data_IF_085098320328
#
_entry.id   IF_085098320328
#
_cell.length_a   1.000
_cell.length_b   1.000
_cell.length_c   1.000
_cell.angle_alpha   90.00
_cell.angle_beta   90.00
_cell.angle_gamma   90.00
#
_symmetry.space_group_name_H-M   'P 1'
#
loop_
_entity.id
_entity.type
_entity.pdbx_description
1 polymer ?
#
# COMPACT_ATOMS: atom_id res chain seq x y z
N UNK A 1 -4.61 -8.17 -11.79
CA UNK A 1 -4.71 -6.99 -11.11
C UNK A 1 -3.00 -6.12 -10.65
N UNK A 2 -3.01 -5.10 -11.97
CA UNK A 2 -2.08 -4.20 -11.70
C UNK A 2 -1.36 -3.70 -10.49
N UNK A 3 0.19 -3.94 -9.91
CA UNK A 3 1.08 -3.03 -9.01
C UNK A 3 0.67 -1.51 -9.24
N UNK A 4 0.28 -0.99 -8.02
CA UNK A 4 0.29 0.26 -8.10
C UNK A 4 0.86 0.71 -6.57
N UNK A 5 1.16 1.57 -6.46
CA UNK A 5 1.51 2.36 -5.35
C UNK A 5 0.54 3.23 -4.71
N UNK A 6 0.33 3.18 -3.57
CA UNK A 6 -0.86 4.02 -2.69
C UNK A 6 -0.86 5.05 -1.84
N UNK A 7 -1.41 6.16 -2.00
CA UNK A 7 -0.81 7.43 -0.69
C UNK A 7 -2.13 7.73 -0.38
N UNK A 8 -1.97 7.63 1.23
CA UNK A 8 -3.26 8.39 1.83
C UNK A 8 -2.95 9.73 1.94
N UNK A 9 -4.18 10.31 1.60
CA UNK A 9 -4.49 12.08 1.54
C UNK A 9 -5.62 12.36 2.85
N UNK A 10 -5.88 13.46 2.35
CA UNK A 10 -6.85 14.43 3.17
C UNK A 10 -7.28 13.67 4.87
N UNK A 11 -7.44 12.54 4.33
CA UNK A 11 -7.90 11.95 5.75
C UNK A 11 -8.19 9.92 5.53
N UNK A 12 -8.69 9.49 6.79
CA UNK A 12 -8.72 7.88 6.47
C UNK A 12 -7.35 7.63 7.30
N UNK A 13 -7.60 6.06 7.20
CA UNK A 13 -6.63 4.92 7.98
C UNK A 13 -6.86 3.90 7.08
N UNK A 14 -5.48 3.34 7.17
CA UNK A 14 -5.92 2.22 6.12
C UNK A 14 -4.74 1.08 7.53
N UNK A 15 -5.33 -0.30 7.70
CA UNK A 15 -4.43 -1.37 7.95
C UNK A 15 -3.94 -2.49 6.94
N UNK A 16 -2.70 -2.91 6.90
CA UNK A 16 -3.04 -3.88 5.83
C UNK A 16 -3.27 -5.42 6.89
N UNK A 17 -3.48 -6.53 6.30
CA UNK A 17 -3.07 -7.57 6.87
C UNK A 17 -3.38 -9.04 6.19
N UNK A 18 -2.73 -9.44 6.67
CA UNK A 18 -2.10 -11.26 6.33
C UNK A 18 -3.55 -12.26 6.91
N UNK A 19 -4.11 -12.89 5.89
CA UNK A 19 -5.06 -14.14 6.75
C UNK A 19 -4.84 -15.09 6.72
N UNK A 20 -4.40 -15.41 7.82
CA UNK A 20 -3.71 -17.10 7.99
C UNK A 20 -4.98 -18.19 7.43
N UNK A 21 -4.99 -19.57 7.25
CA UNK A 21 -5.87 -20.27 6.67
C UNK A 21 -6.76 -20.76 8.02
N UNK A 22 -6.88 -20.11 8.71
CA UNK A 22 -8.43 -20.31 9.93
C UNK A 22 -8.72 -19.24 10.34
N UNK A 23 -8.86 -18.37 9.29
CA UNK A 23 -9.19 -16.99 9.25
C UNK A 23 -8.49 -15.70 10.41
N UNK A 24 -7.13 -16.42 10.74
CA UNK A 24 -7.00 -15.17 11.88
C UNK A 24 -6.49 -13.91 10.93
N UNK A 25 -6.28 -12.72 11.59
CA UNK A 25 -5.65 -11.85 11.32
C UNK A 25 -4.59 -11.14 11.54
N UNK A 26 -3.33 -11.12 10.75
CA UNK A 26 -1.96 -10.53 11.19
C UNK A 26 -2.16 -9.31 10.78
N UNK A 27 -1.91 -8.31 11.46
CA UNK A 27 -1.69 -6.48 10.92
C UNK A 27 -0.28 -6.39 10.52
N UNK A 28 0.51 -6.27 9.44
CA UNK A 28 1.52 -6.19 8.87
C UNK A 28 1.59 -4.86 9.31
N UNK A 29 0.75 -3.81 8.74
CA UNK A 29 1.02 -2.23 8.82
C UNK A 29 -0.01 -1.61 9.23
N UNK A 30 -0.16 0.04 9.59
CA UNK A 30 -1.08 0.99 9.58
C UNK A 30 -0.40 2.10 9.35
N UNK A 31 -1.15 2.39 8.25
CA UNK A 31 -1.06 4.36 7.70
C UNK A 31 -2.25 4.95 8.11
N UNK A 32 -1.75 6.48 8.18
CA UNK A 32 -2.15 7.33 8.38
C UNK A 32 -1.67 8.38 7.28
N UNK A 33 -3.02 9.47 7.40
CA UNK A 33 -2.53 10.43 6.35
C UNK A 33 -1.20 10.68 5.86
N UNK A 34 -0.55 11.02 4.82
CA UNK A 34 0.71 11.65 4.32
C UNK A 34 1.62 10.41 3.88
N UNK A 35 1.49 9.00 4.42
CA UNK A 35 2.13 8.10 4.35
C UNK A 35 1.80 7.05 2.66
N UNK A 36 2.55 6.57 2.30
CA UNK A 36 2.61 4.99 0.69
C UNK A 36 2.66 3.74 1.50
N UNK A 37 1.77 3.18 0.93
CA UNK A 37 1.84 1.91 1.38
C UNK A 37 0.99 1.11 -0.31
N UNK A 38 2.25 -0.31 -0.08
CA UNK A 38 2.07 -1.36 -1.60
C UNK A 38 3.33 -0.93 -2.61
N UNK A 39 4.58 0.19 -1.81
CA UNK A 39 5.70 0.16 -2.07
C UNK A 39 7.09 -1.02 -2.17
N UNK A 40 6.67 -1.81 -0.82
CA UNK A 40 8.00 -3.20 -1.22
C UNK A 40 7.37 -3.87 -2.11
N UNK A 41 5.88 -3.97 -3.05
CA UNK A 41 5.99 -5.27 -3.67
C UNK A 41 6.42 -4.49 -5.26
N UNK A 42 6.38 -3.34 -5.02
CA UNK A 42 6.69 -2.70 -6.13
C UNK A 42 8.08 -2.75 -6.52
N UNK A 43 8.79 -2.77 -5.63
CA UNK A 43 10.65 -2.05 -5.29
C UNK A 43 11.13 -3.64 -5.36
N UNK A 44 10.43 -5.02 -4.87
CA UNK A 44 10.77 -5.99 -4.91
C UNK A 44 10.50 -7.07 -6.21
N UNK A 45 9.74 -6.15 -7.23
CA UNK A 45 8.63 -6.65 -8.60
C UNK A 45 8.29 -7.93 -8.03
N UNK A 46 7.58 -8.25 -6.77
CA UNK A 46 6.50 -9.10 -6.23
C UNK A 46 5.40 -8.84 -6.20
N UNK A 47 4.61 -9.79 -6.29
CA UNK A 47 2.92 -9.66 -5.81
C UNK A 47 2.36 -9.29 -4.41
N UNK A 48 1.64 -8.20 -4.29
CA UNK A 48 1.01 -8.27 -2.86
C UNK A 48 1.08 -9.08 -2.30
N UNK A 49 1.40 -9.70 -0.73
CA UNK A 49 1.33 -10.35 0.21
C UNK A 49 0.22 -10.14 1.26
N UNK A 50 -0.41 -8.59 1.27
CA UNK A 50 -1.29 -8.62 2.40
C UNK A 50 -2.64 -7.76 1.55
N UNK A 51 -3.44 -7.67 2.41
CA UNK A 51 -4.61 -6.89 2.14
C UNK A 51 -4.64 -5.85 2.72
N UNK A 52 -5.07 -4.44 1.98
CA UNK A 52 -5.32 -3.63 2.47
C UNK A 52 -6.91 -3.11 3.14
N UNK A 53 -7.13 -2.79 4.49
CA UNK A 53 -8.70 -2.70 4.36
C UNK A 53 -8.48 -1.22 5.31
N UNK A 54 -9.72 -0.48 4.87
CA UNK A 54 -9.85 1.01 5.17
C UNK A 54 -10.53 0.58 6.39
N UNK A 55 -9.90 1.42 7.80
CA UNK A 55 -10.38 1.38 9.12
C UNK A 55 -11.71 2.42 9.16
N UNK A 56 -11.20 3.96 8.38
CA UNK A 56 -12.13 4.64 8.39
C UNK A 56 -12.38 5.63 7.20
N UNK A 57 -13.41 6.58 7.08
CA UNK A 57 -13.83 7.14 5.81
C UNK A 57 -12.19 7.42 5.19
N UNK A 58 -11.70 6.90 4.00
CA UNK A 58 -10.52 7.75 3.63
C UNK A 58 -10.44 7.72 2.28
N UNK A 59 -9.31 8.76 1.65
CA UNK A 59 -8.77 9.25 0.43
C UNK A 59 -7.69 8.63 0.35
N UNK A 60 -7.53 8.11 -0.75
CA UNK A 60 -6.87 7.37 -1.50
C UNK A 60 -5.86 7.78 -2.87
N UNK A 61 -4.77 8.22 -3.16
CA UNK A 61 -4.63 8.19 -4.35
C UNK A 61 -3.89 6.96 -4.91
N UNK A 62 -3.80 6.54 -5.98
CA UNK A 62 -3.51 5.46 -6.91
C UNK A 62 -2.48 6.40 -7.87
N UNK A 63 -1.41 6.02 -7.54
CA UNK A 63 -0.01 6.10 -8.41
C UNK A 63 0.58 5.04 -9.83
N UNK A 64 0.29 5.21 -10.85
CA UNK A 64 1.03 4.07 -11.65
C UNK A 64 2.74 3.93 -11.20
N UNK A 65 2.81 2.63 -11.28
CA UNK A 65 4.29 1.84 -10.76
C UNK A 65 5.02 2.36 -11.75
N UNK A 66 5.08 2.48 -13.14
CA UNK A 66 6.30 3.62 -13.63
C UNK A 66 6.85 4.94 -13.26
N UNK A 67 5.60 5.76 -12.41
CA UNK A 67 5.60 6.98 -12.62
C UNK A 67 6.76 6.90 -10.79
N UNK A 68 5.92 5.76 -9.86
CA UNK A 68 7.04 5.76 -8.31
C UNK A 68 8.12 5.17 -9.02
N UNK A 69 8.40 4.31 -9.91
CA UNK A 69 9.93 3.87 -9.96
C UNK A 69 10.88 4.80 -10.84
N UNK A 70 10.19 5.80 -11.68
CA UNK A 70 11.08 7.02 -12.03
C UNK A 70 11.34 7.89 -10.84
N UNK A 71 10.36 8.24 -10.17
CA UNK A 71 10.86 8.68 -8.45
C UNK A 71 11.50 8.83 -7.91
N UNK A 72 11.98 7.05 -7.78
CA UNK A 72 12.92 6.33 -7.03
C UNK A 72 14.37 5.93 -8.00
N UNK A 73 14.28 6.15 -8.99
CA UNK A 73 15.45 5.37 -10.03
C UNK A 73 16.04 7.28 -10.19
N UNK A 74 14.84 8.19 -10.33
CA UNK A 74 15.65 9.72 -10.99
C UNK A 74 16.86 10.76 -10.35
N UNK A 75 16.46 10.14 -8.85
CA UNK A 75 17.14 10.71 -7.57
C UNK A 75 18.85 9.87 -7.78
N UNK A 76 19.34 8.68 -8.19
CA UNK A 76 20.43 8.64 -8.45
C UNK A 76 21.38 8.86 -9.46
#
# INVERSE_FOLDING_TARGET
MLLQLFFATNKGKVKCVKVHEDGKEYITNLYSVGQFFGYTALIEDAFYDDTAIVLEEAEVLQIPKEEFLQMIYSDI
#
